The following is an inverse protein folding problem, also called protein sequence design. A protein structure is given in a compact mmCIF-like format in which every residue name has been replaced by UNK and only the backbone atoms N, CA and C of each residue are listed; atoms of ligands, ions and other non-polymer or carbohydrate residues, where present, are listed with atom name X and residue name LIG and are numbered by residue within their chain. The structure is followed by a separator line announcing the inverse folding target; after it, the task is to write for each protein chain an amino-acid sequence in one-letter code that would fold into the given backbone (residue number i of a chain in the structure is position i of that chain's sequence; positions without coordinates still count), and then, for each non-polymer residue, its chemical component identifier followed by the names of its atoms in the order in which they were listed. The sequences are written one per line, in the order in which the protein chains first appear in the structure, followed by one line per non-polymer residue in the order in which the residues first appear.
data_IF_275358662055
#
_entry.id   IF_275358662055
#
_cell.length_a   1.000
_cell.length_b   1.000
_cell.length_c   1.000
_cell.angle_alpha   90.00
_cell.angle_beta   90.00
_cell.angle_gamma   90.00
#
_symmetry.space_group_name_H-M   'P 1'
#
loop_
_entity.id
_entity.type
_entity.pdbx_description
1 polymer ?
#
# COMPACT_ATOMS: atom_id res chain seq x y z
N UNK A 1 30.04 -0.49 -25.19
CA UNK A 1 29.07 -1.19 -26.09
C UNK A 1 28.36 -2.70 -26.05
N UNK A 2 28.63 -3.03 -24.71
CA UNK A 2 28.87 -4.88 -25.03
C UNK A 2 27.74 -5.21 -23.62
N UNK A 3 26.80 -4.81 -23.33
CA UNK A 3 26.16 -5.13 -22.32
C UNK A 3 24.60 -5.03 -22.57
N UNK A 4 24.26 -5.19 -23.92
CA UNK A 4 22.71 -5.09 -24.83
C UNK A 4 22.12 -7.03 -23.67
N UNK A 5 21.25 -6.50 -22.65
CA UNK A 5 20.95 -7.50 -21.99
C UNK A 5 19.66 -8.33 -23.42
N UNK A 6 19.96 -8.79 -24.44
CA UNK A 6 19.16 -9.60 -25.43
C UNK A 6 18.98 -10.80 -24.43
N UNK A 7 17.23 -10.47 -24.32
CA UNK A 7 16.34 -11.76 -24.06
C UNK A 7 16.74 -12.53 -25.27
N UNK A 8 17.59 -13.82 -25.46
CA UNK A 8 17.87 -14.57 -26.82
C UNK A 8 16.43 -15.76 -26.81
N UNK A 9 16.08 -15.86 -25.72
CA UNK A 9 14.60 -17.05 -26.07
C UNK A 9 13.44 -16.60 -24.74
N UNK A 10 12.39 -16.40 -25.36
CA UNK A 10 11.06 -16.20 -24.54
C UNK A 10 10.46 -17.14 -25.03
N UNK A 11 10.08 -18.22 -23.78
CA UNK A 11 9.16 -19.59 -24.08
C UNK A 11 7.68 -18.57 -23.41
N UNK A 12 7.25 -18.82 -24.90
CA UNK A 12 5.82 -18.60 -25.04
C UNK A 12 4.09 -19.76 -25.04
N UNK A 13 5.02 -21.03 -24.78
CA UNK A 13 4.14 -21.77 -24.13
C UNK A 13 3.77 -21.95 -22.72
N UNK A 14 2.27 -22.72 -22.75
CA UNK A 14 1.57 -22.81 -21.84
C UNK A 14 1.70 -22.57 -20.13
N UNK A 15 2.88 -23.71 -19.95
CA UNK A 15 3.59 -24.32 -19.14
C UNK A 15 4.79 -22.82 -18.31
N UNK A 16 4.70 -22.31 -19.19
CA UNK A 16 6.24 -21.32 -18.96
C UNK A 16 5.37 -19.99 -18.91
N UNK A 17 4.08 -19.40 -19.28
CA UNK A 17 3.42 -18.69 -18.97
C UNK A 17 2.54 -18.51 -17.86
N UNK A 18 2.00 -20.10 -17.61
CA UNK A 18 1.47 -20.34 -15.90
C UNK A 18 2.70 -20.01 -15.04
N UNK A 19 3.84 -20.60 -15.08
CA UNK A 19 4.86 -20.48 -14.52
C UNK A 19 5.28 -18.98 -14.09
N UNK A 20 4.95 -18.30 -15.30
CA UNK A 20 5.49 -16.82 -14.96
C UNK A 20 4.58 -15.91 -13.95
N UNK A 21 3.49 -16.41 -14.58
CA UNK A 21 2.68 -15.66 -13.98
C UNK A 21 2.30 -15.99 -12.42
N UNK A 22 2.37 -17.09 -11.63
CA UNK A 22 1.98 -17.31 -11.00
C UNK A 22 3.76 -16.89 -9.89
N UNK A 23 5.10 -16.83 -10.55
CA UNK A 23 5.86 -16.24 -9.72
C UNK A 23 5.69 -14.93 -9.62
N UNK A 24 5.12 -14.34 -10.69
CA UNK A 24 4.45 -12.19 -10.12
C UNK A 24 3.82 -12.17 -9.15
N UNK A 25 2.91 -12.96 -9.20
CA UNK A 25 1.59 -13.00 -8.24
C UNK A 25 2.25 -13.23 -7.30
N UNK A 26 2.91 -14.26 -7.04
CA UNK A 26 3.52 -14.79 -5.71
C UNK A 26 4.49 -13.49 -5.55
N UNK A 27 5.15 -12.67 -6.27
CA UNK A 27 6.46 -11.33 -5.97
C UNK A 27 5.55 -10.56 -5.11
N UNK A 28 4.38 -10.56 -6.06
CA UNK A 28 3.77 -8.94 -6.01
C UNK A 28 2.68 -9.55 -4.50
N UNK A 29 2.54 -10.87 -4.10
CA UNK A 29 2.06 -10.86 -2.64
C UNK A 29 3.26 -10.58 -1.39
N UNK A 30 4.37 -10.80 -1.73
CA UNK A 30 5.14 -10.30 -0.58
C UNK A 30 5.65 -8.83 -1.35
N UNK A 31 5.79 -8.22 -2.11
CA UNK A 31 5.93 -7.19 -1.80
C UNK A 31 4.51 -6.53 -1.38
N UNK A 32 3.30 -6.68 -1.50
CA UNK A 32 2.45 -6.25 -0.80
C UNK A 32 2.30 -6.27 0.58
N UNK A 33 2.67 -7.35 1.02
CA UNK A 33 2.93 -7.96 2.67
C UNK A 33 3.84 -7.02 2.90
N UNK A 34 5.00 -7.01 2.65
CA UNK A 34 6.01 -6.03 2.88
C UNK A 34 6.12 -4.68 3.15
N UNK A 35 5.50 -4.03 2.00
CA UNK A 35 4.77 -2.35 2.00
C UNK A 35 3.45 -1.65 2.27
N UNK A 36 2.33 -2.92 2.89
CA UNK A 36 1.09 -2.53 3.13
C UNK A 36 0.58 -2.56 2.25
N UNK A 37 -0.78 -3.01 2.53
CA UNK A 37 -2.25 -2.66 1.82
C UNK A 37 -2.38 -1.22 1.34
N UNK A 38 -2.66 -0.86 0.65
CA UNK A 38 -3.38 0.42 0.00
C UNK A 38 -4.55 0.95 0.19
N UNK A 39 -4.98 1.91 0.59
CA UNK A 39 -6.31 2.20 0.53
C UNK A 39 -6.61 3.64 0.24
N UNK A 40 -7.93 3.92 0.13
CA UNK A 40 -8.37 5.68 0.41
C UNK A 40 -8.82 5.88 1.59
N UNK A 41 -9.19 6.70 2.17
CA UNK A 41 -10.00 7.25 3.55
C UNK A 41 -11.55 7.89 2.88
N UNK A 42 -12.22 7.31 2.80
CA UNK A 42 -13.69 7.35 2.55
C UNK A 42 -13.67 8.58 3.98
N UNK A 43 -14.08 8.46 5.30
CA UNK A 43 -14.07 9.20 6.21
C UNK A 43 -13.56 8.95 7.62
N UNK A 44 -13.76 9.99 8.40
CA UNK A 44 -12.74 9.93 9.75
C UNK A 44 -13.66 10.82 10.77
N UNK A 45 -14.01 10.34 11.73
CA UNK A 45 -14.62 10.37 12.28
C UNK A 45 -13.42 10.59 13.91
N UNK A 46 -13.43 12.21 14.40
CA UNK A 46 -12.59 12.12 15.43
C UNK A 46 -12.94 12.41 16.72
N UNK A 47 -12.17 11.46 17.47
CA UNK A 47 -12.46 11.83 19.15
C UNK A 47 -11.81 12.99 19.80
N UNK A 48 -11.70 12.37 21.21
CA UNK A 48 -11.17 13.73 21.86
C UNK A 48 -9.25 13.19 22.25
N UNK A 49 -8.53 14.22 22.58
CA UNK A 49 -7.36 14.11 22.33
C UNK A 49 -6.46 13.26 21.05
N UNK A 50 -6.56 13.49 20.09
CA UNK A 50 -6.47 12.72 18.66
C UNK A 50 -6.49 10.97 18.21
N UNK A 51 -7.62 10.17 18.94
CA UNK A 51 -7.95 9.67 19.04
C UNK A 51 -9.11 9.88 17.53
N UNK A 52 -9.16 8.60 16.97
CA UNK A 52 -10.56 8.45 15.81
C UNK A 52 -10.48 7.46 15.31
N UNK A 53 -11.53 7.21 14.48
CA UNK A 53 -11.62 6.38 13.93
C UNK A 53 -12.03 6.13 12.19
N UNK A 54 -11.52 5.19 11.60
CA UNK A 54 -10.88 5.47 10.35
C UNK A 54 -11.48 4.99 9.61
N UNK A 55 -12.67 5.27 8.19
CA UNK A 55 -13.27 4.35 7.46
C UNK A 55 -12.22 4.24 6.15
N UNK A 56 -11.78 3.18 5.82
CA UNK A 56 -11.03 3.15 4.54
C UNK A 56 -11.14 1.88 3.60
N UNK A 57 -11.49 2.48 2.41
CA UNK A 57 -11.70 1.13 1.06
C UNK A 57 -10.51 0.70 0.54
N UNK A 58 -10.29 -0.05 0.52
CA UNK A 58 -8.59 -0.78 0.17
C UNK A 58 -8.66 -1.27 -1.41
N UNK A 59 -7.96 -0.64 -2.16
CA UNK A 59 -7.91 -0.41 -3.34
C UNK A 59 -7.99 -2.21 -4.08
N UNK A 60 -8.45 -2.26 -5.40
CA UNK A 60 -8.40 -3.33 -6.01
C UNK A 60 -7.32 -3.85 -6.73
N UNK A 61 -7.35 -5.11 -7.41
CA UNK A 61 -6.43 -5.28 -8.71
C UNK A 61 -5.46 -6.45 -7.26
N UNK A 62 -5.64 -6.65 -6.39
CA UNK A 62 -4.79 -7.55 -5.24
C UNK A 62 -5.31 -8.84 -5.16
N UNK A 63 -4.22 -9.81 -4.87
CA UNK A 63 -4.70 -11.27 -4.55
C UNK A 63 -5.62 -11.62 -3.85
N UNK A 64 -6.62 -12.52 -3.76
CA UNK A 64 -8.07 -12.72 -2.53
C UNK A 64 -6.94 -13.05 -1.69
N UNK A 65 -5.94 -13.89 -1.75
CA UNK A 65 -5.51 -13.89 -0.03
C UNK A 65 -4.75 -12.94 0.50
N UNK A 66 -4.53 -11.65 0.00
CA UNK A 66 -4.16 -10.89 1.13
C UNK A 66 -5.26 -9.53 1.72
N UNK A 67 -6.48 -10.28 1.09
CA UNK A 67 -7.50 -9.69 1.94
C UNK A 67 -8.26 -9.95 2.66
N UNK A 68 -7.92 -11.47 2.80
CA UNK A 68 -8.25 -12.25 3.97
C UNK A 68 -7.73 -12.34 5.19
N UNK A 69 -6.63 -11.57 5.13
CA UNK A 69 -5.85 -11.02 6.44
C UNK A 69 -6.47 -9.97 7.24
N UNK A 70 -7.13 -9.48 6.19
CA UNK A 70 -8.19 -8.18 7.14
C UNK A 70 -9.37 -9.06 7.81
N UNK A 71 -9.35 -8.75 9.32
CA UNK A 71 -10.55 -9.55 10.34
C UNK A 71 -10.64 -8.28 11.00
N UNK A 72 -12.22 -8.96 11.62
CA UNK A 72 -12.25 -7.82 12.78
C UNK A 72 -11.63 -8.41 14.04
N UNK A 73 -11.39 -7.14 14.98
CA UNK A 73 -11.02 -7.59 16.20
C UNK A 73 -9.10 -7.51 15.63
N UNK A 74 -8.39 -7.83 14.98
CA UNK A 74 -6.96 -7.90 14.82
C UNK A 74 -6.64 -6.64 14.65
N UNK A 75 -5.18 -6.47 15.67
CA UNK A 75 -4.68 -5.20 15.30
C UNK A 75 -3.63 -4.92 14.48
N UNK A 76 -3.87 -3.55 13.77
CA UNK A 76 -3.42 -3.16 12.70
C UNK A 76 -2.77 -1.98 12.77
N UNK A 77 -1.69 -2.06 11.66
CA UNK A 77 -1.00 -0.22 11.85
C UNK A 77 -1.64 -0.09 10.22
N UNK A 78 -1.22 1.96 10.54
CA UNK A 78 -2.10 2.39 9.34
C UNK A 78 -0.79 3.74 9.20
N UNK A 79 -0.34 3.79 7.81
CA UNK A 79 0.32 4.65 7.41
C UNK A 79 -0.11 6.09 6.70
N UNK A 80 0.09 7.22 6.64
CA UNK A 80 -0.36 7.99 5.32
C UNK A 80 0.16 7.77 4.22
N UNK A 81 -0.02 8.10 3.31
CA UNK A 81 0.91 7.71 1.45
C UNK A 81 1.09 9.79 1.32
N UNK A 82 1.74 9.89 2.32
CA UNK A 82 2.34 11.48 2.14
C UNK A 82 3.67 11.74 2.01
N UNK A 83 4.22 12.83 1.63
CA UNK A 83 5.73 13.59 1.38
C UNK A 83 5.77 15.02 1.78
N UNK A 84 4.82 15.52 2.18
CA UNK A 84 4.98 16.64 2.23
C UNK A 84 4.75 16.87 4.30
N UNK A 85 3.85 16.24 4.65
CA UNK A 85 3.27 15.42 6.09
C UNK A 85 4.11 14.59 6.83
N UNK A 86 4.14 14.46 8.10
CA UNK A 86 4.44 13.14 8.66
C UNK A 86 4.13 12.06 8.05
N UNK A 87 5.58 11.39 7.62
CA UNK A 87 5.29 10.07 6.66
C UNK A 87 5.97 9.13 6.86
N UNK A 88 6.12 8.39 6.40
CA UNK A 88 6.72 6.96 6.35
C UNK A 88 8.31 7.40 5.87
N UNK A 89 9.81 7.93 6.73
CA UNK A 89 10.82 7.99 5.68
C UNK A 89 11.95 6.39 6.13
N UNK A 90 12.58 6.44 4.94
CA UNK A 90 13.12 5.35 4.83
C UNK A 90 14.34 5.24 6.08
N UNK A 91 15.03 6.19 6.81
CA UNK A 91 15.56 5.93 7.84
C UNK A 91 14.70 5.87 9.41
N UNK A 92 13.41 5.91 8.90
CA UNK A 92 12.60 5.92 9.88
C UNK A 92 11.66 4.69 9.50
N UNK A 93 11.75 3.68 10.00
CA UNK A 93 10.73 2.58 9.19
C UNK A 93 9.07 2.61 9.44
N UNK A 94 8.15 1.99 8.64
CA UNK A 94 7.01 2.11 8.22
C UNK A 94 6.38 1.96 9.87
N UNK A 95 6.71 1.11 10.58
CA UNK A 95 6.28 0.43 11.80
C UNK A 95 6.42 1.84 13.31
N UNK A 96 7.43 2.34 12.91
CA UNK A 96 7.71 3.78 13.41
C UNK A 96 6.77 4.64 13.80
N UNK A 97 6.67 4.92 12.27
CA UNK A 97 5.56 6.48 11.97
C UNK A 97 4.34 5.56 12.11
N UNK A 98 3.81 4.76 12.16
CA UNK A 98 2.09 4.00 12.10
C UNK A 98 1.39 4.70 13.22
N UNK A 99 0.27 5.03 12.67
CA UNK A 99 -1.08 4.78 14.01
C UNK A 99 -1.29 3.11 13.95
N UNK A 100 -1.77 3.29 15.12
CA UNK A 100 -1.71 1.60 16.12
C UNK A 100 -2.86 1.43 16.44
N UNK A 101 -3.76 -0.06 15.88
CA UNK A 101 -5.04 0.06 16.65
C UNK A 101 -5.98 -1.06 16.04
N UNK A 102 -7.12 -1.04 16.69
CA UNK A 102 -7.97 -2.53 16.29
C UNK A 102 -8.42 -2.36 14.85
N UNK A 103 -8.65 -3.23 14.06
CA UNK A 103 -9.85 -3.17 13.21
C UNK A 103 -10.78 -3.58 13.65
N UNK A 104 -12.21 -2.95 13.97
CA UNK A 104 -13.27 -2.60 13.91
C UNK A 104 -14.03 -3.52 13.58
N UNK A 105 -14.28 -3.57 12.14
CA UNK A 105 -15.56 -3.75 11.17
C UNK A 105 -14.49 -4.35 9.74
N UNK A 106 -14.76 -5.26 9.03
CA UNK A 106 -14.28 -5.39 7.60
C UNK A 106 -15.76 -5.76 6.86
N UNK A 107 -15.83 -4.88 5.50
CA UNK A 107 -17.26 -5.30 5.31
C UNK A 107 -17.21 -5.41 4.10
N UNK A 108 -17.61 -5.74 3.02
CA UNK A 108 -17.96 -5.79 1.43
C UNK A 108 -19.16 -4.88 1.19
N UNK A 109 -18.68 -3.58 0.60
CA UNK A 109 -19.41 -2.58 -0.19
C UNK A 109 -20.80 -3.15 -1.25
N UNK A 110 -22.20 -2.86 -0.83
CA UNK A 110 -22.93 -3.80 -1.66
C UNK A 110 -22.88 -2.52 -3.15
N UNK A 111 -23.31 -3.57 -4.63
CA UNK A 111 -23.35 -2.38 -5.57
C UNK A 111 -21.89 -2.98 -6.56
N UNK A 112 -22.05 -2.12 -7.93
CA UNK A 112 -21.00 -2.64 -8.52
C UNK A 112 -19.48 -1.66 -8.14
N UNK A 113 -18.66 -2.31 -7.96
CA UNK A 113 -17.43 -2.42 -7.85
C UNK A 113 -16.68 -1.29 -8.79
N UNK A 114 -15.80 -0.02 -8.71
CA UNK A 114 -15.75 0.54 -9.55
C UNK A 114 -14.28 0.12 -9.77
N UNK A 115 -13.90 0.28 -11.03
CA UNK A 115 -12.28 0.09 -11.17
C UNK A 115 -11.46 0.41 -10.33
N UNK A 116 -10.79 -0.81 -9.70
CA UNK A 116 -9.58 0.02 -8.98
C UNK A 116 -9.85 0.24 -7.36
N UNK A 117 -10.97 -0.51 -7.36
CA UNK A 117 -11.92 -0.35 -6.01
C UNK A 117 -11.36 -2.17 -5.63
N UNK A 118 -11.90 -2.84 -5.01
CA UNK A 118 -11.98 -3.95 -4.15
C UNK A 118 -12.91 -4.13 -3.58
N UNK A 119 -13.55 -2.91 -3.10
CA UNK A 119 -15.35 -3.19 -2.51
C UNK A 119 -15.02 -3.61 -0.96
N UNK A 120 -13.92 -3.40 -0.55
CA UNK A 120 -13.39 -3.76 1.30
C UNK A 120 -13.46 -2.95 2.01
N UNK A 121 -13.87 -2.36 2.74
CA UNK A 121 -14.02 -1.38 3.78
C UNK A 121 -13.65 -2.14 4.73
N UNK A 122 -12.51 -1.08 5.55
CA UNK A 122 -12.16 -1.47 6.57
C UNK A 122 -12.27 -0.30 7.41
N UNK A 123 -12.86 -0.46 8.73
CA UNK A 123 -12.95 0.33 9.94
C UNK A 123 -12.10 0.37 11.39
N UNK A 124 -10.95 1.26 11.35
CA UNK A 124 -9.57 1.12 12.33
C UNK A 124 -10.13 2.15 13.38
N UNK A 125 -9.10 2.01 14.29
CA UNK A 125 -9.69 2.26 15.36
C UNK A 125 -8.03 3.10 15.67
N UNK A 126 -7.79 4.41 16.26
CA UNK A 126 -5.93 4.68 16.82
C UNK A 126 -6.47 5.55 17.51
N UNK A 127 -5.45 5.62 18.63
CA UNK A 127 -5.67 6.66 20.19
C UNK A 127 -4.87 8.17 19.81
N UNK A 128 -4.18 7.85 18.80
CA UNK A 128 -3.34 8.90 17.62
C UNK A 128 -3.15 9.42 16.62
N UNK A 129 -4.12 10.24 15.58
CA UNK A 129 -4.07 10.37 14.17
C UNK A 129 -3.16 11.28 13.97
N UNK A 130 -2.61 10.72 12.50
CA UNK A 130 -1.54 11.72 11.99
C UNK A 130 -2.63 12.81 11.07
N UNK A 131 -1.99 14.05 10.36
CA UNK A 131 -2.32 14.71 9.63
C UNK A 131 -2.90 14.11 8.17
N UNK A 132 -1.59 13.25 7.58
CA UNK A 132 -1.96 12.90 6.62
C UNK A 132 -3.14 11.43 6.29
N UNK A 133 -3.76 11.35 7.62
CA UNK A 133 -4.43 10.17 7.36
C UNK A 133 -6.45 11.34 7.57
N UNK A 134 -6.93 11.91 6.02
CA UNK A 134 -7.61 12.30 6.03
C UNK A 134 -8.72 12.28 4.82
N UNK A 135 -10.30 12.03 4.85
CA UNK A 135 -10.80 11.98 3.60
C UNK A 135 -10.09 12.14 2.52
N UNK A 136 -10.74 11.42 1.62
CA UNK A 136 -9.64 11.43 -0.07
C UNK A 136 -8.24 11.27 0.17
N UNK A 137 -7.33 11.08 1.14
CA UNK A 137 -5.98 10.48 1.00
C UNK A 137 -5.69 8.79 1.01
N UNK A 138 -4.91 8.74 0.05
CA UNK A 138 -4.49 7.38 0.64
C UNK A 138 -3.55 6.80 1.85
N UNK A 139 -3.41 5.96 1.96
CA UNK A 139 -3.04 5.11 3.43
C UNK A 139 -2.63 4.07 3.05
N UNK A 140 -1.49 3.53 3.93
CA UNK A 140 -1.14 1.74 3.93
C UNK A 140 -1.69 1.64 5.37
N UNK A 141 -2.72 0.54 5.12
CA UNK A 141 -2.77 -0.85 6.47
C UNK A 141 -2.21 -2.12 6.26
N UNK A 142 -1.72 -1.98 7.46
CA UNK A 142 -0.77 -3.32 7.77
C UNK A 142 -1.54 -4.21 9.25
N UNK A 143 -2.19 -5.18 8.60
CA UNK A 143 -2.82 -6.48 9.70
C UNK A 143 -1.80 -7.01 10.26
N UNK A 144 -1.91 -7.25 11.59
CA UNK A 144 -0.32 -7.68 12.62
C UNK A 144 0.03 -9.11 12.38
N UNK A 145 -0.89 -9.69 11.35
CA UNK A 145 -0.14 -11.17 10.75
C UNK A 145 1.22 -10.76 9.81
N UNK A 146 1.51 -9.38 9.48
CA UNK A 146 1.93 -9.53 8.10
C UNK A 146 3.54 -8.84 8.74
N UNK A 147 4.18 -9.27 8.24
CA UNK A 147 5.86 -9.31 8.51
C UNK A 147 6.33 -7.52 8.55
N UNK A 148 7.15 -7.07 9.42
CA UNK A 148 7.54 -5.60 9.60
C UNK A 148 8.97 -5.54 8.74
N UNK A 149 8.84 -4.96 7.64
CA UNK A 149 10.00 -4.95 6.59
C UNK A 149 10.58 -3.34 7.34
N UNK A 150 11.74 -3.39 7.28
CA UNK A 150 12.41 -1.65 6.66
C UNK A 150 12.51 -1.40 5.60
N UNK A 151 12.18 -0.23 4.98
CA UNK A 151 12.48 0.12 3.60
C UNK A 151 13.89 0.07 3.58
N UNK A 152 14.55 -0.69 2.24
CA UNK A 152 15.65 -0.86 1.92
C UNK A 152 16.42 0.17 1.11
N UNK A 153 17.68 0.59 1.72
CA UNK A 153 18.47 1.64 1.31
C UNK A 153 17.89 1.94 0.16
N UNK A 154 18.04 1.49 -0.96
CA UNK A 154 18.00 1.63 -2.27
C UNK A 154 16.11 2.02 -2.45
N UNK A 155 15.38 2.17 -1.72
CA UNK A 155 14.00 2.85 -1.75
C UNK A 155 14.17 4.09 -1.09
N UNK A 156 15.34 4.44 -0.41
CA UNK A 156 15.03 5.92 -0.17
C UNK A 156 14.91 6.91 -1.16
N UNK A 157 13.62 7.76 -0.81
CA UNK A 157 13.68 9.15 -1.52
C UNK A 157 15.04 10.29 -1.59
N UNK A 158 15.63 9.74 -0.15
CA UNK A 158 17.08 10.74 0.00
C UNK A 158 16.39 12.51 0.08
N UNK A 159 15.41 13.10 0.36
CA UNK A 159 14.98 13.92 0.27
C UNK A 159 13.34 14.01 -0.36
N UNK A 160 12.79 15.07 -0.20
CA UNK A 160 11.22 15.29 -0.72
C UNK A 160 11.03 15.53 -2.15
N UNK A 161 12.19 15.10 -2.60
CA UNK A 161 12.39 15.62 -4.64
C UNK A 161 12.00 13.65 -5.14
N UNK A 162 10.81 13.53 -5.38
CA UNK A 162 10.72 12.53 -6.42
C UNK A 162 11.29 12.88 -7.62
N UNK A 163 11.90 13.54 -8.10
CA UNK A 163 12.14 14.29 -9.66
C UNK A 163 13.73 14.01 -9.37
N UNK A 164 14.43 13.86 -8.58
CA UNK A 164 15.81 13.91 -8.16
C UNK A 164 16.36 12.48 -8.53
N UNK A 165 15.23 11.52 -8.09
CA UNK A 165 15.34 9.82 -8.58
C UNK A 165 14.80 9.21 -9.72
N UNK A 166 13.90 9.59 -9.68
CA UNK A 166 12.93 9.22 -11.48
C UNK A 166 12.69 10.84 -12.64
N UNK A 167 12.97 10.34 -13.32
CA UNK A 167 12.80 11.56 -14.55
C UNK A 167 11.15 11.80 -14.62
N UNK A 168 11.29 13.23 -14.75
CA UNK A 168 10.40 14.05 -14.78
C UNK A 168 9.12 13.67 -16.56
N UNK A 169 8.12 13.96 -16.74
CA UNK A 169 7.53 13.29 -18.06
C UNK A 169 8.73 14.31 -19.62
N UNK A 170 8.91 15.63 -18.89
CA UNK A 170 9.67 16.31 -19.38
C UNK A 170 10.75 15.86 -20.30
N UNK A 171 11.41 14.47 -20.31
CA UNK A 171 12.18 13.46 -20.71
C UNK A 171 11.18 13.17 -22.19
N UNK A 172 10.18 12.93 -22.42
CA UNK A 172 9.46 12.47 -23.71
C UNK A 172 8.98 14.16 -24.41
N UNK A 173 9.38 13.66 -25.41
CA UNK A 173 9.29 14.90 -26.71
C UNK A 173 7.71 15.15 -26.49
N UNK A 174 7.88 16.23 -26.56
CA UNK A 174 5.96 17.49 -26.96
C UNK A 174 5.44 16.79 -28.24
N UNK A 175 4.58 15.73 -28.49
CA UNK A 175 4.03 16.15 -29.85
C UNK A 175 2.91 16.63 -29.83
#
# INVERSE_FOLDING_TARGET
VFTRFHVSDVWLDDVSIQRAARNQTETHKAFIRSRWMPGWVDEVEYGKFGAATVTATLFGGMDDSLYTDFKKGVSAMMNPVENTLKHTHGAIGPRHMACRGPILEVKRLDGEVPMGSSGIQVTFKTDLILEGIRPGRVIRICPGSWPQVQIPREEYLGGNKLEERFPTPDIFPKY
#
